data_IF_127377756392
#
_entry.id   IF_127377756392
#
_cell.length_a   1.000
_cell.length_b   1.000
_cell.length_c   1.000
_cell.angle_alpha   90.00
_cell.angle_beta   90.00
_cell.angle_gamma   90.00
#
_symmetry.space_group_name_H-M   'P 1'
#
loop_
_entity.id
_entity.type
_entity.pdbx_description
1 polymer ?
#
# COMPACT_ATOMS: atom_id res chain seq x y z
N UNK A 1 0.17 -3.47 -8.54
CA UNK A 1 -0.76 -3.49 -7.03
C UNK A 1 -1.47 -1.46 -6.99
N UNK A 2 -2.48 -1.53 -6.38
CA UNK A 2 -3.51 -0.22 -6.09
C UNK A 2 -2.80 0.64 -4.75
N UNK A 3 -1.79 0.47 -4.74
CA UNK A 3 -0.63 1.43 -3.67
C UNK A 3 -0.98 2.77 -4.17
N UNK A 4 -0.64 3.62 -4.79
CA UNK A 4 -0.52 4.78 -5.76
C UNK A 4 -1.96 5.12 -5.68
N UNK A 5 -2.73 4.85 -6.50
CA UNK A 5 -4.38 4.69 -6.25
C UNK A 5 -4.81 5.09 -4.90
N UNK A 6 -4.54 4.30 -4.00
CA UNK A 6 -5.51 4.28 -2.84
C UNK A 6 -4.74 5.33 -2.09
N UNK A 7 -3.34 6.02 -1.94
CA UNK A 7 -2.69 6.29 -1.24
C UNK A 7 -2.91 7.80 -1.99
N UNK A 8 -3.15 7.93 -3.10
CA UNK A 8 -4.06 9.06 -3.21
C UNK A 8 -5.37 9.57 -3.13
N UNK A 9 -6.12 8.14 -3.43
CA UNK A 9 -7.24 8.55 -2.75
C UNK A 9 -7.53 9.40 -1.33
N UNK A 10 -6.39 9.13 -0.52
CA UNK A 10 -6.60 9.71 1.09
C UNK A 10 -5.57 10.11 1.01
N UNK A 11 -5.19 11.27 0.11
CA UNK A 11 -4.39 12.30 0.28
C UNK A 11 -3.47 12.19 0.62
N UNK A 12 -2.56 11.18 0.99
CA UNK A 12 -1.40 11.24 1.54
C UNK A 12 0.08 10.72 0.24
N UNK A 13 0.88 11.67 1.36
CA UNK A 13 1.67 11.63 0.20
C UNK A 13 3.09 10.79 0.27
N UNK A 14 4.13 10.40 -0.43
CA UNK A 14 4.77 9.12 -0.36
C UNK A 14 5.78 9.27 0.66
N UNK A 15 6.41 10.71 0.79
CA UNK A 15 6.92 10.94 2.17
C UNK A 15 6.42 10.45 3.44
N UNK A 16 5.29 11.09 3.35
CA UNK A 16 4.33 10.61 4.89
C UNK A 16 4.05 9.71 4.90
N UNK A 17 3.71 8.73 4.15
CA UNK A 17 3.64 7.32 3.40
C UNK A 17 4.56 6.21 4.27
N UNK A 18 5.67 7.08 4.11
CA UNK A 18 6.89 5.96 4.20
C UNK A 18 7.24 6.19 5.49
N UNK A 19 7.22 7.64 6.13
CA UNK A 19 7.56 8.49 7.38
C UNK A 19 6.82 7.38 8.71
N UNK A 20 5.46 6.94 8.20
CA UNK A 20 4.04 6.22 8.86
C UNK A 20 4.56 4.54 9.21
N UNK A 21 5.37 4.18 8.08
CA UNK A 21 5.93 3.05 7.75
C UNK A 21 6.88 2.48 8.02
N UNK A 22 7.93 3.48 8.77
CA UNK A 22 9.08 3.45 8.79
C UNK A 22 10.24 2.83 7.96
N UNK A 23 10.01 3.57 6.87
CA UNK A 23 10.44 3.13 5.58
C UNK A 23 10.92 4.69 5.07
N UNK A 24 11.53 4.65 3.84
CA UNK A 24 11.78 5.39 2.74
C UNK A 24 11.10 5.97 1.46
N UNK A 25 11.07 7.36 1.54
CA UNK A 25 10.13 7.19 0.19
C UNK A 25 10.58 7.03 -1.42
N UNK A 26 11.92 6.42 -1.49
CA UNK A 26 12.39 5.70 -2.86
C UNK A 26 11.76 4.49 -2.99
N UNK A 27 11.38 3.43 -1.26
CA UNK A 27 10.92 2.44 -0.85
C UNK A 27 9.67 2.05 -1.71
N UNK A 28 8.54 3.70 -1.02
CA UNK A 28 7.64 3.93 -1.83
C UNK A 28 7.21 3.94 -3.13
N UNK A 29 7.82 4.88 -4.00
CA UNK A 29 7.77 4.73 -5.26
C UNK A 29 8.37 3.46 -6.02
N UNK A 30 9.42 2.76 -5.56
CA UNK A 30 9.26 1.29 -6.44
C UNK A 30 8.29 0.44 -6.18
N UNK A 31 8.02 0.47 -4.70
CA UNK A 31 6.61 -0.10 -4.94
C UNK A 31 5.22 0.39 -5.97
N UNK A 32 5.21 1.49 -5.90
CA UNK A 32 4.14 1.97 -6.79
C UNK A 32 4.96 1.64 -8.21
N UNK A 33 5.91 1.91 -8.52
CA UNK A 33 6.32 1.56 -9.96
C UNK A 33 6.20 0.02 -10.54
N UNK A 34 6.19 -0.98 -9.25
CA UNK A 34 6.75 -1.98 -9.57
C UNK A 34 8.18 -2.32 -10.01
N UNK A 35 8.75 -1.43 -9.63
CA UNK A 35 10.44 -2.00 -9.34
C UNK A 35 10.57 -2.79 -8.00
N UNK A 36 10.04 -2.92 -7.71
CA UNK A 36 10.26 -3.73 -6.08
C UNK A 36 8.92 -4.34 -6.02
N UNK A 37 8.90 -5.71 -5.28
CA UNK A 37 7.75 -5.98 -4.41
C UNK A 37 8.15 -6.13 -3.26
N UNK A 38 6.67 -5.50 -2.32
CA UNK A 38 6.92 -5.60 -0.81
C UNK A 38 6.94 -7.54 -0.60
N UNK A 39 7.32 -7.57 0.17
CA UNK A 39 7.41 -8.66 1.22
C UNK A 39 5.79 -9.19 1.82
N UNK A 40 5.28 -10.14 1.95
CA UNK A 40 4.48 -10.52 3.38
C UNK A 40 4.21 -9.94 4.40
N UNK A 41 4.97 -9.70 5.22
CA UNK A 41 4.59 -8.65 6.57
C UNK A 41 4.47 -7.25 5.38
N UNK A 42 5.11 -6.94 4.71
CA UNK A 42 5.09 -5.16 4.38
C UNK A 42 3.71 -5.19 3.82
N UNK A 43 3.33 -6.25 2.71
CA UNK A 43 1.89 -5.93 2.39
C UNK A 43 1.14 -5.99 3.46
N UNK A 44 1.05 -6.59 4.52
CA UNK A 44 -0.29 -6.33 5.66
C UNK A 44 0.21 -5.41 6.50
N UNK A 45 1.04 -4.62 6.49
CA UNK A 45 1.18 -3.24 6.95
C UNK A 45 0.59 -2.65 5.95
N UNK A 46 0.88 -2.35 4.86
CA UNK A 46 0.36 -1.12 3.70
C UNK A 46 -1.07 -1.56 4.14
N UNK A 47 -1.92 -2.50 4.04
CA UNK A 47 -3.20 -3.16 3.96
C UNK A 47 -3.65 -2.59 5.32
N UNK A 48 -2.83 -2.92 6.09
CA UNK A 48 -3.50 -2.58 8.09
C UNK A 48 -3.75 -1.07 7.53
N UNK A 49 -2.55 -0.15 7.15
CA UNK A 49 -2.06 1.35 6.99
C UNK A 49 -3.35 1.78 6.25
N UNK A 50 -4.13 1.10 5.26
CA UNK A 50 -4.95 2.17 4.59
C UNK A 50 -6.26 0.90 5.07
N UNK A 51 -6.58 0.54 5.70
CA UNK A 51 -7.64 -0.45 6.41
C UNK A 51 -8.72 -1.09 4.90
N UNK A 52 -7.80 -1.51 4.20
CA UNK A 52 -8.10 -2.48 2.83
C UNK A 52 -7.91 -3.88 3.41
N UNK A 53 -8.41 -4.82 2.48
CA UNK A 53 -7.51 -5.85 2.35
C UNK A 53 -6.42 -6.65 1.58
N UNK A 54 -5.38 -7.22 1.51
CA UNK A 54 -4.51 -7.56 0.73
C UNK A 54 -4.78 -7.76 -0.63
N UNK A 55 -5.69 -8.13 -0.83
CA UNK A 55 -6.44 -8.91 -2.24
C UNK A 55 -6.83 -7.63 -2.88
N UNK A 56 -7.40 -6.57 -2.41
CA UNK A 56 -8.05 -5.15 -2.91
C UNK A 56 -6.50 -4.30 -3.43
N UNK A 57 -5.64 -4.28 -2.71
CA UNK A 57 -4.20 -3.80 -2.70
C UNK A 57 -3.57 -4.66 -3.62
N UNK A 58 -3.83 -6.07 -4.03
CA UNK A 58 -2.99 -6.48 -5.11
C UNK A 58 -4.17 -6.79 -6.10
N UNK A 59 -5.07 -6.30 -6.38
CA UNK A 59 -6.17 -5.93 -7.27
C UNK A 59 -6.57 -7.52 -7.80
N UNK A 60 -6.80 -8.07 -6.76
CA UNK A 60 -7.28 -9.64 -6.65
C UNK A 60 -9.01 -9.30 -6.52
N UNK A 61 -9.50 -8.66 -6.27
CA UNK A 61 -10.76 -8.12 -5.38
C UNK A 61 -11.07 -6.56 -6.39
N UNK A 62 -12.32 -6.02 -6.22
CA UNK A 62 -12.81 -4.90 -6.02
C UNK A 62 -13.54 -4.50 -5.05
N UNK A 63 -13.23 -5.29 -3.72
CA UNK A 63 -13.74 -5.26 -2.26
C UNK A 63 -13.11 -5.08 -1.39
N UNK A 64 -12.88 -3.58 -0.83
CA UNK A 64 -11.45 -3.00 -0.09
C UNK A 64 -12.14 -3.78 1.10
N UNK A 65 -12.93 -4.02 1.42
CA UNK A 65 -13.54 -4.82 3.19
C UNK A 65 -12.57 -6.05 3.40
N UNK A 66 -11.71 -5.93 4.49
CA UNK A 66 -11.20 -6.74 5.24
C UNK A 66 -12.60 -7.96 5.24
N UNK A 67 -11.73 -9.41 4.81
CA UNK A 67 -12.54 -10.54 5.13
C UNK A 67 -11.51 -11.43 6.52
N UNK A 68 -13.46 -11.34 7.37
CA UNK A 68 -12.73 -11.93 8.51
C UNK A 68 -13.35 -13.41 8.91
#
# INVERSE_FOLDING_TARGET
>A
MRLKEIRKSKGISQLKMAMDLNTNQNTISRYETGEREPGINELIKIADYFNVSVDYLLERTNNPNILK
#
